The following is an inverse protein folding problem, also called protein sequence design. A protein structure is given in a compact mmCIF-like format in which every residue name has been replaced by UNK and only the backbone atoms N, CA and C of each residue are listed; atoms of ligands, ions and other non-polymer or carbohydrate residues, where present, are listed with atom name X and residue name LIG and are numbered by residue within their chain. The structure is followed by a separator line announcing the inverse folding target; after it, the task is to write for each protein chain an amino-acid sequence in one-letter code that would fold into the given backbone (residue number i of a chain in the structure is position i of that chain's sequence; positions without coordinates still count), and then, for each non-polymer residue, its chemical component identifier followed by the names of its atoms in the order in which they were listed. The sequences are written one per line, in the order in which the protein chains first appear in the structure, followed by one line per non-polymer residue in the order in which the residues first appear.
data_IF_788956171698
#
_entry.id   IF_788956171698
#
_cell.length_a   1.000
_cell.length_b   1.000
_cell.length_c   1.000
_cell.angle_alpha   90.00
_cell.angle_beta   90.00
_cell.angle_gamma   90.00
#
_symmetry.space_group_name_H-M   'P 1'
#
loop_
_entity.id
_entity.type
_entity.pdbx_description
1 polymer ?
#
# COMPACT_ATOMS: atom_id res chain seq x y z
N UNK A 1 21.99 2.25 21.65
CA UNK A 1 20.74 2.23 21.03
C UNK A 1 19.83 3.33 21.46
N UNK A 2 19.94 3.49 22.70
CA UNK A 2 19.05 3.94 23.75
C UNK A 2 18.66 5.64 23.03
N UNK A 3 19.93 6.38 23.01
CA UNK A 3 20.36 7.50 21.96
C UNK A 3 19.85 7.94 20.73
N UNK A 4 20.12 6.78 19.66
CA UNK A 4 19.63 6.33 18.39
C UNK A 4 18.26 6.90 18.69
N UNK A 5 17.56 5.68 19.49
CA UNK A 5 16.24 5.43 19.58
C UNK A 5 15.62 7.28 19.85
N UNK A 6 16.07 7.90 20.90
CA UNK A 6 15.63 9.44 21.37
C UNK A 6 16.09 10.52 20.36
N UNK A 7 16.86 10.08 19.73
CA UNK A 7 16.99 11.02 18.10
C UNK A 7 15.95 10.65 17.23
N UNK A 8 15.69 9.80 16.93
CA UNK A 8 14.62 9.30 16.07
C UNK A 8 13.32 9.87 16.69
N UNK A 9 12.67 9.98 17.70
CA UNK A 9 11.79 10.82 18.38
C UNK A 9 11.75 11.88 18.06
N UNK A 10 13.07 13.10 18.50
CA UNK A 10 13.14 14.05 18.28
C UNK A 10 13.02 14.45 16.91
N UNK A 11 12.96 13.58 15.48
CA UNK A 11 12.60 14.00 14.30
C UNK A 11 11.20 13.56 14.21
N UNK A 12 10.57 14.73 13.60
CA UNK A 12 9.02 14.25 13.36
C UNK A 12 8.61 13.11 12.15
N UNK A 13 9.48 11.55 12.44
CA UNK A 13 9.65 10.24 11.94
C UNK A 13 8.26 9.57 12.57
N UNK A 14 7.50 8.78 11.97
CA UNK A 14 6.44 7.78 12.13
C UNK A 14 7.14 6.97 12.88
N UNK A 15 6.44 6.39 14.40
CA UNK A 15 6.68 4.88 14.91
C UNK A 15 7.08 3.95 14.19
N UNK A 16 6.17 3.67 13.09
CA UNK A 16 7.33 2.72 12.22
C UNK A 16 8.29 2.62 11.54
N UNK A 17 8.28 4.33 11.19
CA UNK A 17 10.05 4.42 10.41
C UNK A 17 11.00 3.92 11.53
N UNK A 18 11.10 4.95 12.62
CA UNK A 18 12.04 4.80 13.88
C UNK A 18 11.84 3.08 14.40
N UNK A 19 11.30 2.31 14.48
CA UNK A 19 11.13 0.82 14.51
C UNK A 19 11.88 0.24 13.61
N UNK A 20 12.25 0.52 12.22
CA UNK A 20 12.79 -0.07 11.12
C UNK A 20 14.16 0.54 11.01
N UNK A 21 14.11 2.10 11.77
CA UNK A 21 15.27 2.30 11.79
C UNK A 21 16.12 1.99 13.08
N UNK A 22 16.12 1.50 13.69
CA UNK A 22 16.54 0.91 15.08
C UNK A 22 16.69 -0.20 14.90
N UNK A 23 15.83 -1.34 14.22
CA UNK A 23 16.16 -2.51 13.35
C UNK A 23 17.13 -2.90 12.55
N UNK A 24 17.30 -1.88 11.50
CA UNK A 24 18.46 -2.07 10.70
C UNK A 24 20.24 -1.23 11.15
N UNK A 25 19.83 -0.41 12.71
CA UNK A 25 21.24 -0.30 13.10
C UNK A 25 21.31 -1.61 14.24
N UNK A 26 20.49 -2.17 14.84
CA UNK A 26 21.02 -3.29 15.68
C UNK A 26 21.49 -4.28 14.88
N UNK A 27 21.11 -4.57 13.57
CA UNK A 27 21.48 -5.45 12.42
C UNK A 27 22.60 -5.60 12.19
N UNK A 28 23.20 -4.11 11.80
CA UNK A 28 24.61 -3.79 11.57
C UNK A 28 25.59 -4.09 13.16
N UNK A 29 25.03 -3.65 14.32
CA UNK A 29 25.76 -3.86 15.21
C UNK A 29 25.81 -5.54 15.85
N UNK A 30 25.02 -6.08 15.25
CA UNK A 30 24.93 -7.78 14.96
C UNK A 30 26.20 -8.33 14.93
N UNK A 31 27.01 -7.66 13.75
CA UNK A 31 27.64 -8.43 12.96
C UNK A 31 29.23 -7.77 13.08
N UNK A 32 28.88 -6.07 13.56
CA UNK A 32 30.00 -5.49 13.94
C UNK A 32 29.76 -4.80 15.29
N UNK A 33 30.93 -4.47 16.24
CA UNK A 33 31.23 -3.78 17.22
C UNK A 33 31.44 -2.58 16.89
N UNK A 34 31.93 -2.32 15.82
CA UNK A 34 32.56 -0.97 15.71
C UNK A 34 32.05 -0.42 14.44
N UNK A 35 31.81 1.18 14.45
CA UNK A 35 31.50 1.71 13.14
C UNK A 35 32.47 2.23 12.93
N UNK A 36 33.53 1.53 11.30
CA UNK A 36 34.44 2.04 10.95
C UNK A 36 33.98 2.39 9.30
N UNK A 37 34.89 2.98 8.07
CA UNK A 37 34.51 2.97 6.62
C UNK A 37 34.76 1.67 6.15
N UNK A 38 35.88 0.70 6.41
CA UNK A 38 35.95 -0.45 6.01
C UNK A 38 34.18 -1.00 6.50
N UNK A 39 34.29 -1.01 7.21
CA UNK A 39 33.23 -2.07 8.11
C UNK A 39 31.63 -1.63 8.06
N UNK A 40 31.85 -0.46 7.50
CA UNK A 40 30.23 0.29 6.92
C UNK A 40 30.17 -0.24 5.16
N UNK A 41 31.52 -0.61 4.84
CA UNK A 41 31.42 -1.04 3.02
C UNK A 41 31.12 -2.43 2.64
N UNK A 42 31.77 -3.31 4.00
CA UNK A 42 31.39 -4.71 4.00
C UNK A 42 30.33 -5.43 4.01
N UNK A 43 29.72 -4.33 5.61
CA UNK A 43 28.56 -4.20 5.97
C UNK A 43 27.33 -4.21 4.24
N UNK A 44 27.55 -3.34 3.54
CA UNK A 44 26.88 -2.90 3.02
C UNK A 44 27.11 -3.98 1.32
N UNK A 45 28.18 -4.33 1.39
CA UNK A 45 27.96 -5.81 -0.17
C UNK A 45 27.32 -6.81 0.63
N UNK A 46 27.43 -7.13 1.94
CA UNK A 46 26.79 -8.54 2.81
C UNK A 46 25.22 -7.79 2.31
N UNK A 47 24.88 -6.79 2.89
CA UNK A 47 22.84 -6.61 2.22
C UNK A 47 23.12 -7.01 1.04
N UNK A 48 23.35 -6.36 -0.41
CA UNK A 48 23.14 -6.69 -1.63
C UNK A 48 23.34 -7.99 -1.82
N UNK A 49 23.85 -8.97 -0.57
CA UNK A 49 24.07 -10.24 -1.29
C UNK A 49 23.18 -11.01 -0.80
N UNK A 50 22.29 -10.32 0.63
CA UNK A 50 21.62 -10.74 1.39
C UNK A 50 19.89 -10.43 0.66
N UNK A 51 19.64 -9.21 0.66
CA UNK A 51 18.55 -8.39 0.32
C UNK A 51 18.36 -7.88 -0.65
N UNK A 52 16.72 -7.92 -1.32
CA UNK A 52 16.69 -7.23 -2.77
C UNK A 52 17.08 -5.66 -2.40
N UNK A 53 17.30 -4.91 -3.55
CA UNK A 53 17.95 -3.43 -3.81
C UNK A 53 17.06 -2.81 -2.53
N UNK A 54 15.71 -2.75 -2.73
CA UNK A 54 14.52 -1.36 -1.76
C UNK A 54 14.94 -1.60 -0.22
N UNK A 55 15.00 -3.04 -0.06
CA UNK A 55 15.37 -3.43 1.54
C UNK A 55 16.78 -3.38 1.89
N UNK A 56 17.72 -3.13 1.01
CA UNK A 56 19.45 -2.87 0.62
C UNK A 56 18.68 -1.08 1.15
N UNK A 57 18.01 -0.43 0.46
CA UNK A 57 18.32 1.14 0.14
C UNK A 57 17.87 1.37 1.44
N UNK A 58 16.67 0.96 2.32
CA UNK A 58 16.05 0.80 3.73
C UNK A 58 16.97 0.98 4.78
N UNK A 59 17.91 -0.01 4.64
CA UNK A 59 18.93 -0.18 5.70
C UNK A 59 20.18 0.62 5.61
N UNK A 60 20.55 1.14 4.38
CA UNK A 60 21.12 2.15 4.22
C UNK A 60 21.15 3.49 4.61
N UNK A 61 19.58 4.10 4.40
CA UNK A 61 19.25 4.91 4.52
C UNK A 61 18.47 5.21 6.47
N UNK A 62 18.77 4.17 7.05
CA UNK A 62 18.79 3.97 8.51
C UNK A 62 20.28 4.54 9.12
N UNK A 63 21.14 3.76 8.15
CA UNK A 63 22.46 3.59 8.75
C UNK A 63 22.86 5.29 8.43
N UNK A 64 22.96 5.95 7.64
CA UNK A 64 23.00 7.00 7.19
C UNK A 64 22.63 7.93 7.85
N UNK A 65 21.12 8.03 8.94
CA UNK A 65 20.55 8.42 9.89
C UNK A 65 21.30 8.29 11.18
N UNK A 66 21.51 7.36 11.68
CA UNK A 66 22.62 7.05 12.29
C UNK A 66 23.94 7.68 12.41
N UNK A 67 24.53 7.82 10.98
CA UNK A 67 25.94 8.48 10.61
C UNK A 67 25.46 9.68 11.17
N UNK A 68 24.28 9.95 10.81
CA UNK A 68 23.97 12.07 11.23
C UNK A 68 24.29 11.88 12.84
N UNK A 69 23.20 10.79 13.43
CA UNK A 69 22.97 11.30 15.18
C UNK A 69 24.09 11.22 15.60
N UNK A 70 24.90 10.50 15.37
CA UNK A 70 26.87 10.40 15.62
C UNK A 70 27.97 11.70 15.19
N UNK A 71 27.62 12.36 14.10
CA UNK A 71 27.96 13.37 13.82
C UNK A 71 29.35 13.04 12.50
N UNK A 72 29.27 11.56 11.90
CA UNK A 72 29.97 10.81 10.89
C UNK A 72 29.26 10.83 10.00
N UNK A 73 28.84 12.65 8.99
CA UNK A 73 27.52 12.23 7.93
C UNK A 73 28.41 12.84 6.41
N UNK A 74 30.26 12.74 6.65
CA UNK A 74 31.40 12.40 5.86
C UNK A 74 31.37 10.65 5.45
N UNK A 75 30.88 9.94 6.22
CA UNK A 75 30.76 7.96 6.00
C UNK A 75 29.15 7.86 5.46
N UNK A 76 28.25 8.72 5.08
CA UNK A 76 27.33 8.38 4.58
C UNK A 76 27.63 7.42 3.46
N UNK A 77 26.60 6.20 2.96
CA UNK A 77 27.00 5.23 2.33
C UNK A 77 25.85 6.24 0.92
N UNK A 78 26.30 5.25 -0.08
CA UNK A 78 25.33 5.87 -1.54
C UNK A 78 24.87 4.62 -1.52
N UNK A 79 23.30 4.84 -1.93
CA UNK A 79 22.07 3.98 -2.50
C UNK A 79 22.45 3.34 -3.18
N UNK A 80 22.04 1.82 -3.85
CA UNK A 80 22.02 1.12 -4.63
C UNK A 80 21.12 1.70 -5.79
N UNK A 81 21.74 1.50 -7.12
CA UNK A 81 20.40 2.17 -7.83
C UNK A 81 19.71 0.82 -8.04
N UNK A 82 17.91 1.78 -8.24
CA UNK A 82 17.09 0.48 -8.14
C UNK A 82 16.44 1.10 -9.42
N UNK A 83 16.55 -0.25 -11.02
CA UNK A 83 15.21 0.75 -11.58
C UNK A 83 14.07 -0.21 -11.39
N UNK A 84 13.06 0.85 -11.76
CA UNK A 84 11.90 0.85 -11.71
C UNK A 84 11.55 -0.12 -12.23
N UNK A 85 10.66 -1.49 -12.29
CA UNK A 85 10.10 -2.83 -12.96
C UNK A 85 9.00 -1.94 -13.88
N UNK A 86 9.39 -1.95 -14.80
CA UNK A 86 8.10 -1.89 -16.09
C UNK A 86 6.78 -1.98 -15.85
N UNK A 87 6.18 -3.05 -15.12
CA UNK A 87 4.94 -3.14 -14.83
C UNK A 87 4.25 -3.43 -13.45
N UNK A 88 3.21 -3.78 -13.65
CA UNK A 88 2.77 -4.27 -12.56
C UNK A 88 2.86 -5.73 -12.01
N UNK A 89 3.15 -6.35 -10.75
CA UNK A 89 2.95 -7.56 -10.66
C UNK A 89 1.81 -7.61 -9.61
N UNK A 90 1.25 -8.73 -9.96
CA UNK A 90 0.26 -9.56 -8.76
C UNK A 90 -1.11 -8.40 -8.92
N UNK A 91 -1.25 -7.95 -9.50
CA UNK A 91 -2.73 -7.54 -9.54
C UNK A 91 -4.06 -8.61 -9.83
N UNK A 92 -4.96 -8.50 -9.21
CA UNK A 92 -5.93 -9.33 -9.32
C UNK A 92 -6.58 -9.56 -11.14
N UNK A 93 -7.27 -10.52 -11.31
CA UNK A 93 -7.57 -10.58 -12.86
C UNK A 93 -9.29 -9.44 -12.21
N UNK A 94 -9.99 -9.10 -13.85
CA UNK A 94 -11.39 -8.84 -13.63
C UNK A 94 -12.00 -10.01 -13.08
N UNK A 95 -11.84 -10.79 -13.71
CA UNK A 95 -12.71 -12.61 -13.68
C UNK A 95 -12.66 -13.08 -12.30
N UNK A 96 -11.29 -13.14 -11.71
CA UNK A 96 -11.26 -13.26 -9.91
C UNK A 96 -11.43 -12.53 -9.21
N UNK A 97 -11.65 -11.34 -9.63
CA UNK A 97 -12.63 -10.26 -8.79
C UNK A 97 -13.82 -10.52 -8.29
N UNK A 98 -14.24 -10.38 -9.72
CA UNK A 98 -15.94 -10.81 -9.54
C UNK A 98 -16.23 -12.30 -9.29
N UNK A 99 -15.23 -13.18 -9.89
CA UNK A 99 -15.64 -14.61 -8.99
C UNK A 99 -15.56 -14.13 -7.35
N UNK A 100 -13.98 -14.18 -6.95
CA UNK A 100 -13.68 -13.69 -5.48
C UNK A 100 -14.78 -13.07 -4.26
N UNK A 101 -16.24 -11.86 -5.12
CA UNK A 101 -17.17 -11.49 -4.96
C UNK A 101 -17.88 -11.75 -4.78
N UNK A 102 -18.85 -12.70 -5.92
CA UNK A 102 -19.67 -13.44 -5.83
C UNK A 102 -19.41 -14.67 -4.66
N UNK A 103 -18.39 -15.59 -4.55
CA UNK A 103 -18.07 -16.59 -3.39
C UNK A 103 -18.41 -15.94 -2.15
N UNK A 104 -17.95 -14.98 -1.73
CA UNK A 104 -18.05 -13.90 -0.68
C UNK A 104 -19.50 -13.71 -0.35
N UNK A 105 -20.08 -13.41 -1.29
CA UNK A 105 -21.76 -13.21 -0.98
C UNK A 105 -22.61 -14.43 -0.81
N UNK A 106 -22.21 -15.54 -1.80
CA UNK A 106 -22.48 -16.90 -1.42
C UNK A 106 -22.76 -17.61 -0.48
N UNK A 107 -21.51 -17.54 0.28
CA UNK A 107 -21.01 -18.27 1.76
C UNK A 107 -21.83 -17.27 2.36
N UNK A 108 -22.42 -15.93 2.74
CA UNK A 108 -22.23 -15.26 3.58
C UNK A 108 -21.10 -14.53 4.22
N UNK A 109 -20.19 -14.37 3.29
CA UNK A 109 -19.35 -13.26 4.01
C UNK A 109 -19.43 -11.96 3.78
N UNK A 110 -20.56 -11.39 4.30
CA UNK A 110 -20.98 -10.16 4.04
C UNK A 110 -20.00 -8.81 4.44
N UNK A 111 -19.36 -9.37 5.83
CA UNK A 111 -18.36 -8.09 6.05
C UNK A 111 -16.45 -8.18 4.85
N UNK A 112 -16.19 -9.34 4.55
CA UNK A 112 -15.36 -9.50 3.78
C UNK A 112 -15.68 -9.07 2.60
N UNK A 113 -16.89 -9.38 1.62
CA UNK A 113 -17.78 -8.96 0.72
C UNK A 113 -17.47 -7.06 0.65
N UNK A 114 -17.65 -6.21 1.32
CA UNK A 114 -17.52 -5.06 1.58
C UNK A 114 -16.41 -4.71 1.59
N UNK A 115 -15.53 -5.44 2.72
CA UNK A 115 -14.35 -5.37 2.85
C UNK A 115 -13.72 -5.04 1.29
N UNK A 116 -13.40 -6.44 -0.02
CA UNK A 116 -13.30 -6.56 -0.84
C UNK A 116 -13.50 -4.89 -2.18
N UNK A 117 -14.93 -4.98 -1.61
CA UNK A 117 -16.05 -3.81 -2.56
C UNK A 117 -15.34 -2.59 -2.16
N UNK A 118 -15.44 -1.61 -0.97
CA UNK A 118 -14.29 -0.75 -0.73
C UNK A 118 -12.95 -0.30 -1.09
N UNK A 119 -12.25 -1.75 -1.12
CA UNK A 119 -11.09 -1.07 -1.91
C UNK A 119 -10.97 -1.51 -3.31
N UNK A 120 -12.15 -1.92 -4.04
CA UNK A 120 -11.81 -1.70 -5.07
C UNK A 120 -12.31 -1.41 -6.14
N UNK A 121 -13.76 -0.40 -5.06
CA UNK A 121 -14.51 0.51 -6.13
C UNK A 121 -14.09 1.99 -5.44
N UNK A 122 -13.38 1.97 -4.46
CA UNK A 122 -12.81 3.92 -3.85
C UNK A 122 -11.25 3.52 -3.76
N UNK A 123 -10.58 2.44 -4.77
CA UNK A 123 -8.84 3.03 -4.52
C UNK A 123 -8.34 3.18 -2.90
N UNK A 124 -8.92 3.11 -1.97
CA UNK A 124 -8.27 3.51 -0.62
C UNK A 124 -6.89 2.26 -0.31
N UNK A 125 -6.50 2.83 0.42
CA UNK A 125 -5.25 2.22 0.90
C UNK A 125 -6.15 2.07 2.30
N UNK A 126 -5.51 0.44 2.77
CA UNK A 126 -6.34 -0.54 3.94
C UNK A 126 -6.20 -0.13 5.10
N UNK A 127 -5.03 1.01 5.23
CA UNK A 127 -4.97 2.06 6.69
C UNK A 127 -5.92 3.14 6.57
N UNK A 128 -6.11 3.59 5.08
CA UNK A 128 -7.70 4.65 5.60
C UNK A 128 -9.11 3.74 5.46
N UNK A 129 -8.96 2.26 4.49
CA UNK A 129 -10.24 1.92 4.70
C UNK A 129 -10.48 1.52 6.04
N UNK A 130 -10.11 1.27 7.20
CA UNK A 130 -9.79 0.70 8.65
C UNK A 130 -10.61 1.65 9.43
N UNK A 131 -10.67 3.25 8.54
CA UNK A 131 -10.95 4.55 9.18
C UNK A 131 -12.33 4.97 8.80
N UNK A 132 -12.83 4.45 7.93
CA UNK A 132 -14.12 4.71 7.37
C UNK A 132 -15.49 4.43 8.22
N UNK A 133 -16.48 5.17 8.14
CA UNK A 133 -17.53 4.97 9.06
C UNK A 133 -18.92 4.81 8.46
N UNK A 134 -20.16 4.22 9.11
CA UNK A 134 -21.22 4.31 8.75
C UNK A 134 -21.65 5.80 8.61
N UNK A 135 -21.13 6.53 9.68
CA UNK A 135 -21.60 7.95 8.79
C UNK A 135 -21.08 8.11 7.44
N UNK A 136 -19.70 8.20 6.84
CA UNK A 136 -19.09 8.67 5.68
C UNK A 136 -19.99 7.77 4.81
N UNK A 137 -20.47 6.80 4.82
CA UNK A 137 -21.36 5.92 3.82
C UNK A 137 -22.43 6.59 3.44
N UNK A 138 -23.23 7.37 4.46
CA UNK A 138 -24.16 8.00 4.04
C UNK A 138 -24.03 9.29 3.64
N UNK A 139 -23.01 9.65 4.20
CA UNK A 139 -22.45 11.11 3.25
C UNK A 139 -22.00 11.05 1.89
N UNK A 140 -21.44 9.81 1.36
CA UNK A 140 -20.92 9.18 0.43
C UNK A 140 -19.48 9.32 -0.02
N UNK A 141 -18.95 10.33 1.23
CA UNK A 141 -17.35 10.66 1.18
C UNK A 141 -16.57 10.46 1.96
N UNK A 142 -15.46 10.58 2.35
CA UNK A 142 -14.58 10.60 3.47
C UNK A 142 -13.63 11.21 3.30
N UNK A 143 -12.56 12.26 4.16
CA UNK A 143 -11.90 13.14 4.19
C UNK A 143 -10.93 12.54 5.17
N UNK A 144 -9.45 12.26 4.60
CA UNK A 144 -8.24 12.09 5.14
C UNK A 144 -7.60 12.83 5.07
N UNK A 145 -6.63 12.60 6.35
CA UNK A 145 -5.31 13.66 6.48
C UNK A 145 -4.29 12.60 5.78
N UNK A 146 -4.02 13.31 4.77
CA UNK A 146 -2.45 12.34 4.51
C UNK A 146 -0.93 12.59 4.91
N UNK A 147 -0.01 11.86 5.23
CA UNK A 147 1.18 11.98 5.28
C UNK A 147 1.40 13.28 4.82
N UNK A 148 2.27 14.28 5.40
CA UNK A 148 2.29 15.71 5.57
C UNK A 148 1.16 16.62 5.27
N UNK A 149 -0.14 16.39 6.13
CA UNK A 149 -1.39 17.70 6.32
C UNK A 149 -1.90 17.90 5.31
N UNK A 150 -1.78 17.03 4.55
CA UNK A 150 -3.04 17.11 3.00
C UNK A 150 -3.86 16.70 3.26
N UNK A 151 -5.62 17.20 3.18
CA UNK A 151 -6.52 16.81 3.09
C UNK A 151 -6.70 16.09 1.65
N UNK A 152 -7.49 14.66 1.75
CA UNK A 152 -7.88 13.93 0.85
C UNK A 152 -9.08 13.39 0.59
N UNK A 153 -9.93 13.70 -0.26
CA UNK A 153 -11.64 13.42 -0.35
C UNK A 153 -11.31 12.05 -1.16
N UNK A 154 -11.79 10.84 -0.30
CA UNK A 154 -12.29 9.90 -1.20
C UNK A 154 -13.77 9.47 -1.56
N UNK A 155 -14.25 9.35 -2.41
CA UNK A 155 -15.39 8.90 -3.02
C UNK A 155 -16.22 7.67 -3.00
N UNK A 156 -17.44 7.76 -1.97
CA UNK A 156 -17.83 5.92 -1.92
C UNK A 156 -18.68 5.82 -3.68
N UNK A 157 -18.59 5.45 -4.57
CA UNK A 157 -19.44 5.27 -5.80
C UNK A 157 -20.96 5.10 -5.10
N UNK A 158 -22.21 5.51 -5.81
CA UNK A 158 -23.27 5.47 -5.70
C UNK A 158 -24.11 4.19 -5.52
N UNK A 159 -23.70 3.31 -6.36
CA UNK A 159 -24.03 1.41 -6.07
C UNK A 159 -23.61 1.08 -5.06
N UNK A 160 -21.85 1.34 -4.65
CA UNK A 160 -21.57 1.10 -3.26
C UNK A 160 -22.31 1.29 -2.00
N UNK A 161 -22.51 2.59 -2.22
CA UNK A 161 -23.26 3.29 -1.12
C UNK A 161 -24.89 2.46 -0.59
N UNK A 162 -25.13 2.33 -1.92
CA UNK A 162 -26.87 1.81 -1.72
C UNK A 162 -26.61 0.31 -1.00
N UNK A 163 -26.02 -0.65 -1.58
CA UNK A 163 -25.45 -1.80 -1.24
C UNK A 163 -25.26 -1.87 0.29
N UNK A 164 -24.22 -0.67 0.38
CA UNK A 164 -23.35 -0.93 1.74
C UNK A 164 -24.63 -0.12 2.62
N UNK A 165 -25.47 0.52 2.57
CA UNK A 165 -26.76 0.97 3.28
C UNK A 165 -27.65 -0.11 3.87
N UNK A 166 -27.75 -0.71 2.98
CA UNK A 166 -29.12 -2.13 3.18
C UNK A 166 -28.06 -2.89 3.99
N UNK A 167 -27.09 -2.94 3.96
CA UNK A 167 -26.03 -4.37 4.79
C UNK A 167 -26.36 -3.49 6.27
N UNK A 168 -25.89 -1.89 6.41
CA UNK A 168 -26.15 -1.58 7.55
C UNK A 168 -26.96 -1.64 8.42
N UNK A 169 -28.55 -1.48 7.70
CA UNK A 169 -29.62 -1.86 8.04
C UNK A 169 -30.09 -2.58 8.57
N UNK A 170 -29.52 -3.82 7.84
CA UNK A 170 -30.04 -5.05 8.62
C UNK A 170 -28.86 -5.29 9.95
N UNK A 171 -27.52 -4.91 10.01
CA UNK A 171 -27.17 -4.97 11.38
C UNK A 171 -27.57 -4.17 12.36
N UNK A 172 -28.56 -2.75 12.26
CA UNK A 172 -28.64 -1.93 12.71
C UNK A 172 -27.76 -0.86 13.11
N UNK A 173 -26.53 -1.20 12.51
CA UNK A 173 -25.48 0.28 12.61
C UNK A 173 -25.48 1.31 11.85
N UNK A 174 -25.99 2.54 12.77
CA UNK A 174 -26.22 3.83 12.24
C UNK A 174 -25.02 4.77 12.73
N UNK A 175 -23.99 4.21 12.94
CA UNK A 175 -22.76 4.96 13.61
C UNK A 175 -21.83 4.04 13.55
N UNK A 176 -20.53 4.85 14.07
CA UNK A 176 -19.21 4.30 14.16
C UNK A 176 -18.44 3.60 13.05
N UNK A 177 -17.32 3.52 13.74
CA UNK A 177 -16.14 2.17 12.41
C UNK A 177 -17.17 1.16 11.44
N UNK A 178 -16.88 1.13 10.32
CA UNK A 178 -17.75 0.02 9.30
C UNK A 178 -16.78 -1.00 9.66
N UNK A 179 -15.65 -1.20 9.47
CA UNK A 179 -14.95 -2.56 9.69
C UNK A 179 -14.69 -3.00 11.21
N UNK A 180 -15.24 -3.38 11.82
CA UNK A 180 -14.78 -4.04 13.19
C UNK A 180 -14.62 -5.72 13.37
N UNK A 181 -13.75 -5.96 14.38
CA UNK A 181 -13.50 -7.40 14.77
C UNK A 181 -14.53 -7.77 15.82
N UNK A 182 -14.42 -9.05 15.44
CA UNK A 182 -15.26 -10.20 16.53
C UNK A 182 -15.23 -9.48 18.05
N UNK A 183 -14.25 -8.85 18.08
CA UNK A 183 -14.46 -8.32 19.96
C UNK A 183 -15.06 -6.41 19.75
N UNK A 184 -15.73 -6.21 18.65
CA UNK A 184 -16.27 -4.78 18.44
C UNK A 184 -14.99 -3.58 18.11
N UNK A 185 -13.97 -4.46 18.08
CA UNK A 185 -12.87 -2.94 18.41
C UNK A 185 -12.14 -2.87 16.83
N UNK A 186 -11.81 -1.76 16.21
CA UNK A 186 -11.08 -1.68 14.27
C UNK A 186 -10.70 -2.50 13.98
N UNK A 187 -10.98 -3.25 13.31
CA UNK A 187 -10.06 -3.97 12.65
C UNK A 187 -8.29 -3.56 12.20
N UNK A 188 -7.33 -4.54 12.28
CA UNK A 188 -6.38 -4.21 11.67
C UNK A 188 -5.93 -4.07 10.47
N UNK A 189 -4.92 -3.56 9.93
CA UNK A 189 -4.11 -3.90 8.30
C UNK A 189 -4.06 -5.17 8.54
N UNK A 190 -3.50 -5.65 9.29
CA UNK A 190 -2.67 -7.09 9.04
C UNK A 190 -3.81 -7.82 9.00
N UNK A 191 -5.29 -7.73 10.59
CA UNK A 191 -6.00 -8.55 10.20
C UNK A 191 -6.33 -8.81 8.80
N UNK A 192 -7.03 -7.90 8.34
CA UNK A 192 -7.40 -7.65 6.91
C UNK A 192 -6.58 -8.54 5.72
N UNK A 193 -5.33 -8.14 5.66
CA UNK A 193 -4.48 -8.83 4.56
C UNK A 193 -4.10 -10.86 5.25
N UNK A 194 -3.98 -11.05 6.37
CA UNK A 194 -4.34 -11.68 7.34
C UNK A 194 -5.08 -13.11 6.29
N UNK A 195 -6.66 -12.13 6.96
CA UNK A 195 -8.15 -12.98 6.20
C UNK A 195 -7.98 -12.84 5.02
N UNK A 196 -7.85 -12.40 3.71
CA UNK A 196 -8.03 -12.34 2.58
C UNK A 196 -7.43 -13.31 1.64
N UNK A 197 -6.43 -13.80 2.80
CA UNK A 197 -5.38 -14.78 2.12
C UNK A 197 -6.11 -16.01 2.55
N UNK A 198 -6.61 -15.98 3.88
CA UNK A 198 -7.38 -17.57 4.12
C UNK A 198 -8.66 -17.66 2.91
N UNK A 199 -8.89 -16.42 3.16
CA UNK A 199 -10.90 -16.59 2.25
C UNK A 199 -10.00 -17.09 0.18
N UNK A 200 -8.61 -16.06 -0.31
CA UNK A 200 -8.10 -16.90 -1.31
C UNK A 200 -7.64 -18.23 -1.01
N UNK A 201 -7.31 -18.77 -0.15
CA UNK A 201 -7.06 -20.34 -0.25
C UNK A 201 -8.33 -21.32 -0.10
N UNK A 202 -9.08 -20.30 0.19
CA UNK A 202 -10.84 -21.16 0.76
C UNK A 202 -11.16 -21.70 -1.05
N UNK A 203 -10.98 -20.43 -1.69
CA UNK A 203 -12.30 -20.17 -2.97
C UNK A 203 -11.06 -20.80 -4.23
N UNK A 204 -9.99 -21.30 -3.93
CA UNK A 204 -8.62 -22.06 -4.94
C UNK A 204 -8.22 -20.60 -5.37
N UNK A 205 -8.04 -19.53 -5.45
CA UNK A 205 -7.39 -18.26 -5.82
C UNK A 205 -6.13 -17.77 -5.12
N UNK A 206 -5.55 -17.55 -6.19
CA UNK A 206 -3.71 -17.15 -6.16
C UNK A 206 -3.97 -16.14 -4.75
N UNK A 207 -3.07 -16.86 -3.80
CA UNK A 207 -3.03 -15.68 -2.68
C UNK A 207 -2.13 -14.79 -2.48
N UNK A 208 -0.67 -15.06 -3.95
CA UNK A 208 -0.34 -13.85 -4.56
C UNK A 208 -0.73 -12.53 -4.58
N UNK A 209 -1.94 -12.34 -5.39
CA UNK A 209 -3.11 -11.74 -5.83
C UNK A 209 -3.91 -11.11 -5.14
N UNK A 210 -4.18 -11.81 -4.27
CA UNK A 210 -5.41 -11.37 -3.34
C UNK A 210 -4.78 -11.29 -2.02
N UNK A 211 -4.80 -9.46 -1.99
CA UNK A 211 -4.43 -8.83 -0.61
C UNK A 211 -4.61 -7.11 -1.02
N UNK A 212 -4.86 -6.41 -0.37
CA UNK A 212 -5.28 -4.71 -0.64
C UNK A 212 -4.70 -3.78 -1.39
N UNK A 213 -3.24 -4.30 -1.47
CA UNK A 213 -2.92 -2.79 -2.78
C UNK A 213 -2.92 -3.90 -4.40
N UNK A 214 -3.36 -4.96 -4.47
CA UNK A 214 -4.00 -5.79 -5.48
C UNK A 214 -5.55 -4.54 -6.49
N UNK A 215 -6.03 -4.78 -5.18
CA UNK A 215 -7.81 -4.36 -5.49
C UNK A 215 -7.42 -2.87 -5.45
N UNK A 216 -6.69 -2.23 -4.75
CA UNK A 216 -6.43 -0.75 -5.03
C UNK A 216 -5.55 -0.46 -6.79
N UNK A 217 -4.57 -1.51 -6.73
CA UNK A 217 -3.97 -1.31 -8.56
C UNK A 217 -5.53 -2.14 -9.52
N UNK A 218 -6.39 -2.74 -9.03
CA UNK A 218 -7.41 -2.95 -9.92
C UNK A 218 -8.35 -1.57 -10.34
N UNK A 219 -8.40 -1.27 -8.86
CA UNK A 219 -9.44 0.26 -9.03
C UNK A 219 -8.93 0.98 -10.18
N UNK A 220 -6.93 1.65 -10.13
CA UNK A 220 -6.85 2.54 -11.02
C UNK A 220 -7.02 1.69 -12.31
N UNK A 221 -6.21 0.45 -12.72
CA UNK A 221 -6.46 0.01 -14.26
C UNK A 221 -8.14 0.18 -14.71
N UNK A 222 -8.92 0.46 -13.96
CA UNK A 222 -10.45 -0.04 -14.42
C UNK A 222 -10.99 1.14 -14.48
N UNK A 223 -10.49 2.20 -13.87
CA UNK A 223 -10.41 3.62 -13.96
C UNK A 223 -10.07 4.28 -14.86
N UNK A 224 -8.62 3.49 -15.37
CA UNK A 224 -7.97 4.39 -16.72
C UNK A 224 -8.61 3.77 -17.64
N UNK A 225 -9.37 2.80 -18.03
CA UNK A 225 -9.68 1.68 -19.02
C UNK A 225 -11.06 2.86 -19.30
N UNK A 226 -11.91 3.17 -18.35
CA UNK A 226 -12.99 3.41 -18.62
C UNK A 226 -12.69 4.98 -18.73
N UNK A 227 -12.00 6.16 -18.29
CA UNK A 227 -11.75 7.10 -17.72
C UNK A 227 -9.93 7.46 -18.03
N UNK A 228 -9.57 7.84 -18.91
CA UNK A 228 -8.18 7.82 -18.85
C UNK A 228 -7.20 9.39 -18.34
N UNK A 229 -8.15 9.49 -17.67
CA UNK A 229 -7.55 10.66 -17.01
C UNK A 229 -6.50 10.54 -15.41
N UNK A 230 -5.26 10.25 -16.00
CA UNK A 230 -4.29 9.79 -14.82
C UNK A 230 -4.39 11.10 -13.81
N UNK A 231 -4.40 12.21 -14.01
CA UNK A 231 -4.26 13.34 -13.11
C UNK A 231 -4.95 13.38 -12.18
N UNK A 232 -6.23 13.37 -12.66
CA UNK A 232 -7.63 12.77 -11.60
C UNK A 232 -7.48 11.57 -10.71
N UNK A 233 -7.03 10.44 -11.40
CA UNK A 233 -6.74 9.32 -10.91
C UNK A 233 -5.71 9.82 -9.58
N UNK A 234 -4.24 10.79 -9.86
CA UNK A 234 -3.41 10.81 -9.04
C UNK A 234 -3.99 11.42 -7.82
N UNK A 235 -4.71 12.67 -7.94
CA UNK A 235 -5.05 13.02 -7.14
C UNK A 235 -6.59 11.97 -6.23
N UNK A 236 -7.38 11.53 -6.69
CA UNK A 236 -7.86 10.40 -6.28
C UNK A 236 -7.49 9.17 -5.28
N UNK A 237 -5.88 9.14 -5.76
CA UNK A 237 -5.27 7.76 -4.97
C UNK A 237 -4.49 8.48 -4.06
N UNK A 238 -4.18 10.05 -4.07
CA UNK A 238 -4.00 10.72 -2.97
C UNK A 238 -2.08 10.25 -3.10
N UNK A 239 -1.69 10.40 -4.65
CA UNK A 239 -0.13 10.46 -4.88
C UNK A 239 0.40 11.72 -4.51
N UNK A 240 1.39 11.50 -4.36
CA UNK A 240 2.44 13.01 -4.17
C UNK A 240 2.97 13.32 -4.95
N UNK A 241 3.31 12.21 -6.45
CA UNK A 241 3.84 12.42 -7.60
C UNK A 241 3.11 11.94 -8.77
N UNK A 242 2.79 12.45 -9.72
CA UNK A 242 2.59 11.43 -11.23
C UNK A 242 2.92 10.67 -11.59
N UNK A 243 4.22 9.96 -11.02
CA UNK A 243 5.36 9.51 -11.27
C UNK A 243 4.83 8.14 -10.67
N UNK A 244 4.06 8.09 -9.45
CA UNK A 244 3.69 6.95 -8.85
C UNK A 244 2.50 6.49 -9.26
N UNK A 245 1.41 7.57 -10.23
CA UNK A 245 0.22 6.73 -11.24
C UNK A 245 0.67 6.29 -12.60
N UNK A 246 1.69 6.46 -12.99
CA UNK A 246 2.35 6.54 -14.61
C UNK A 246 2.30 5.13 -14.39
N UNK A 247 2.83 4.34 -13.42
CA UNK A 247 2.86 2.54 -13.29
C UNK A 247 1.77 2.09 -13.78
N UNK A 248 0.50 2.90 -13.71
CA UNK A 248 -0.65 1.71 -13.77
C UNK A 248 -0.69 2.43 -15.71
N UNK A 249 -0.24 3.53 -16.17
CA UNK A 249 -0.25 3.47 -17.63
C UNK A 249 0.57 2.54 -18.61
N UNK A 250 1.63 1.59 -18.08
CA UNK A 250 2.65 0.86 -18.53
C UNK A 250 1.94 -0.12 -19.11
N UNK A 251 1.70 0.15 -20.79
CA UNK A 251 1.73 -0.87 -21.64
C UNK A 251 2.55 -2.01 -22.09
N UNK A 252 2.32 -3.24 -22.40
CA UNK A 252 3.06 -3.95 -22.72
C UNK A 252 3.92 -3.69 -23.75
N UNK A 253 4.66 -4.36 -24.07
CA UNK A 253 5.30 -3.87 -25.79
C UNK A 253 4.63 -3.90 -26.84
N UNK A 254 4.23 -5.29 -26.46
CA UNK A 254 3.41 -5.88 -27.52
C UNK A 254 1.89 -4.60 -27.94
N UNK A 255 1.05 -4.42 -26.60
CA UNK A 255 0.50 -2.87 -26.84
C UNK A 255 0.78 -1.77 -27.10
N UNK A 256 1.96 -1.64 -26.79
CA UNK A 256 2.69 -0.06 -27.31
C UNK A 256 3.14 -0.31 -29.32
N UNK A 257 3.38 -1.61 -29.93
CA UNK A 257 3.42 -1.92 -31.11
C UNK A 257 2.08 -1.83 -31.51
N UNK A 258 1.24 -2.28 -31.36
CA UNK A 258 -0.08 -2.10 -32.03
C UNK A 258 -0.99 -0.87 -31.54
N UNK A 259 -0.48 -0.15 -30.69
CA UNK A 259 -1.13 1.21 -30.69
C UNK A 259 -0.36 1.94 -32.07
N UNK A 260 1.03 1.89 -31.83
CA UNK A 260 2.49 2.56 -32.88
C UNK A 260 1.85 2.31 -34.45
N UNK A 261 1.39 0.70 -34.55
CA UNK A 261 1.14 0.19 -35.99
C UNK A 261 -0.49 0.92 -36.10
N UNK A 262 -1.19 1.01 -35.29
CA UNK A 262 -2.86 1.43 -35.35
C UNK A 262 -2.53 3.45 -35.95
N UNK A 263 -1.43 4.10 -35.26
CA UNK A 263 -1.85 5.31 -34.72
C UNK A 263 -0.95 6.28 -36.08
N UNK A 264 0.46 5.66 -37.10
CA UNK A 264 1.40 5.78 -37.64
C UNK A 264 1.10 4.87 -38.93
N UNK A 265 0.34 5.44 -39.84
CA UNK A 265 0.01 4.87 -41.13
C UNK A 265 0.36 5.69 -42.10
N UNK A 266 1.49 6.84 -41.57
CA UNK A 266 2.50 7.50 -42.75
C UNK A 266 3.48 6.77 -43.13
#
# INVERSE_FOLDING_TARGET
MDKFEQYLRGTNLSENTIASYSFAVKQYYRQYDTVTKRKLREYKVWLIENYKPKTVNLRLRALNCYLESIGRDEWKMQFVKVQQKAFLENVISEADYEYFKTCLWQDGEQFWYFVVRFMAATGVRVSELIQIKAEHVNTGYVDLYSKGGKLRRIYIPQALREEALAWLEEKGQTSGFLFLNKQGKRITTRGIAGQLKVLAQRYGLDTAVIYPHSFRHRFAKSFLERFNDIALLADLMGHESIETTRIYLRRTSTEQQAIVDHVVSW
#
